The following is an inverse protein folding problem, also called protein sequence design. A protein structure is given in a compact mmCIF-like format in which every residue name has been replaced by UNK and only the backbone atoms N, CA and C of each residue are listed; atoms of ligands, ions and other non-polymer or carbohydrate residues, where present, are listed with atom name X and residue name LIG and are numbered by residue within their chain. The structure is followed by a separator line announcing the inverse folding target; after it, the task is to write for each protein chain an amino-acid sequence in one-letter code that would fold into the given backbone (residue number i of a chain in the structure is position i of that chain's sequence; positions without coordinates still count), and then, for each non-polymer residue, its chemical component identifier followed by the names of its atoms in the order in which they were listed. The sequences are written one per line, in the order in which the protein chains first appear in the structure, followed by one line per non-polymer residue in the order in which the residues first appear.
data_IF_364255376184
#
_entry.id   IF_364255376184
#
_cell.length_a   1.000
_cell.length_b   1.000
_cell.length_c   1.000
_cell.angle_alpha   90.00
_cell.angle_beta   90.00
_cell.angle_gamma   90.00
#
_symmetry.space_group_name_H-M   'P 1'
#
loop_
_entity.id
_entity.type
_entity.pdbx_description
1 polymer ?
#
# COMPACT_ATOMS: atom_id res chain seq x y z
N UNK A 1 -28.77 -2.64 6.98
CA UNK A 1 -27.26 -2.83 7.12
C UNK A 1 -26.54 -3.02 6.09
N UNK A 2 -25.68 -2.71 5.24
CA UNK A 2 -24.88 -3.16 4.40
C UNK A 2 -24.19 -4.59 4.92
N UNK A 3 -24.04 -5.24 4.00
CA UNK A 3 -23.38 -6.56 4.86
C UNK A 3 -22.27 -6.37 4.39
N UNK A 4 -21.27 -7.17 5.47
CA UNK A 4 -19.93 -6.92 5.13
C UNK A 4 -19.04 -8.18 4.15
N UNK A 5 -18.61 -7.46 3.23
CA UNK A 5 -18.22 -8.86 2.17
C UNK A 5 -16.89 -8.32 2.08
N UNK A 6 -15.84 -9.37 2.33
CA UNK A 6 -14.60 -9.61 2.95
C UNK A 6 -13.79 -9.30 1.09
N UNK A 7 -14.44 -9.66 0.40
CA UNK A 7 -13.77 -9.81 -1.49
C UNK A 7 -13.95 -9.41 -1.81
N UNK A 8 -15.00 -8.27 -2.03
CA UNK A 8 -15.62 -7.08 -2.29
C UNK A 8 -14.54 -5.88 -2.15
N UNK A 9 -13.77 -5.82 -0.92
CA UNK A 9 -13.54 -4.43 0.03
C UNK A 9 -12.00 -4.75 -0.57
N UNK A 10 -11.32 -4.17 -1.59
CA UNK A 10 -10.37 -3.71 -1.76
C UNK A 10 -9.56 -2.27 -1.22
N UNK A 11 -8.57 -3.06 -0.07
CA UNK A 11 -8.20 -1.99 0.85
C UNK A 11 -7.36 -0.87 -0.10
N UNK A 12 -7.22 0.32 0.24
CA UNK A 12 -6.70 1.48 -0.06
C UNK A 12 -5.84 2.29 1.27
N UNK A 13 -4.77 3.02 0.63
CA UNK A 13 -4.18 3.94 1.53
C UNK A 13 -4.31 5.48 0.50
N UNK A 14 -4.38 6.32 1.24
CA UNK A 14 -4.10 7.61 0.52
C UNK A 14 -2.75 8.16 1.01
N UNK A 15 -2.56 8.75 0.52
CA UNK A 15 -0.94 9.72 0.91
C UNK A 15 -0.95 10.38 1.91
N UNK A 16 -2.35 10.29 2.83
CA UNK A 16 -1.97 11.37 4.06
C UNK A 16 -2.04 10.58 5.07
N UNK A 17 -1.88 9.14 4.56
CA UNK A 17 -1.44 7.65 5.14
C UNK A 17 -3.01 7.24 6.00
N UNK A 18 -4.16 7.55 5.67
CA UNK A 18 -5.17 7.33 6.35
C UNK A 18 -5.76 6.24 5.21
N UNK A 19 -6.42 4.76 5.60
CA UNK A 19 -7.01 3.97 4.90
C UNK A 19 -8.41 4.15 4.71
N UNK A 20 -8.64 2.90 3.50
CA UNK A 20 -10.14 3.23 3.38
C UNK A 20 -10.20 2.35 2.36
N UNK A 21 -11.58 1.73 2.01
CA UNK A 21 -12.23 0.93 0.89
C UNK A 21 -11.90 1.74 -0.35
N UNK A 22 -11.41 0.93 -1.58
CA UNK A 22 -11.83 1.73 -2.97
C UNK A 22 -12.71 2.45 -3.18
N UNK A 23 -14.08 1.24 -3.47
CA UNK A 23 -15.34 1.95 -3.06
C UNK A 23 -16.14 3.28 -2.10
N UNK A 24 -15.50 3.11 -1.16
CA UNK A 24 -16.45 3.89 -0.41
C UNK A 24 -14.75 5.58 -0.92
N UNK A 25 -13.79 5.51 -0.99
CA UNK A 25 -12.93 6.73 -1.86
C UNK A 25 -13.62 7.16 -3.09
N UNK A 26 -14.40 6.34 -3.95
CA UNK A 26 -15.16 6.88 -5.36
C UNK A 26 -16.22 6.95 -4.99
N UNK A 27 -16.95 6.42 -3.94
CA UNK A 27 -18.48 7.00 -3.71
C UNK A 27 -18.69 8.55 -3.30
N UNK A 28 -17.50 9.29 -2.54
CA UNK A 28 -17.81 10.38 -1.81
C UNK A 28 -17.56 10.86 -3.14
N UNK A 29 -18.64 12.36 -2.58
CA UNK A 29 -18.60 13.44 -3.48
C UNK A 29 -17.89 14.62 -3.79
N UNK A 30 -17.21 14.52 -2.54
CA UNK A 30 -15.88 15.58 -2.42
C UNK A 30 -15.00 14.34 -1.81
N UNK A 31 -13.58 14.80 -2.85
CA UNK A 31 -12.27 13.80 -2.81
C UNK A 31 -11.36 14.24 -1.69
N UNK A 32 -11.84 14.34 -0.01
CA UNK A 32 -11.43 14.51 0.88
C UNK A 32 -11.04 13.38 1.98
N UNK A 33 -9.78 13.44 2.28
CA UNK A 33 -9.81 12.00 3.15
C UNK A 33 -10.95 11.97 4.02
N UNK A 34 -11.72 10.86 4.57
CA UNK A 34 -13.13 10.58 5.55
C UNK A 34 -12.47 11.75 7.30
N UNK A 35 -11.18 10.85 7.26
CA UNK A 35 -10.35 11.17 8.72
C UNK A 35 -9.67 12.59 9.00
N UNK A 36 -8.97 12.86 7.84
CA UNK A 36 -8.26 14.03 7.79
C UNK A 36 -8.49 15.50 7.29
N UNK A 37 -9.68 15.13 6.42
CA UNK A 37 -9.77 15.90 5.30
C UNK A 37 -9.38 16.37 4.30
N UNK A 38 -8.06 15.86 4.36
CA UNK A 38 -6.85 16.76 3.29
C UNK A 38 -7.55 16.05 1.96
N UNK A 39 -7.54 16.92 0.60
CA UNK A 39 -7.68 16.94 -0.38
C UNK A 39 -7.27 15.26 -1.07
N UNK A 40 -7.48 14.58 -1.97
CA UNK A 40 -6.75 13.88 -2.99
C UNK A 40 -7.55 13.71 -4.10
N UNK A 41 -6.55 12.97 -5.04
CA UNK A 41 -7.24 12.89 -6.20
C UNK A 41 -7.12 11.56 -6.72
N UNK A 42 -8.14 10.87 -7.62
CA UNK A 42 -8.17 9.11 -8.30
C UNK A 42 -6.54 9.03 -7.95
N UNK A 43 -5.83 9.26 -8.81
CA UNK A 43 -4.32 8.77 -8.64
C UNK A 43 -4.00 8.45 -7.50
N UNK A 44 -3.95 9.11 -6.60
CA UNK A 44 -3.69 9.82 -5.30
C UNK A 44 -3.82 8.26 -4.29
N UNK A 45 -4.82 7.17 -4.78
CA UNK A 45 -5.34 6.06 -4.08
C UNK A 45 -5.05 4.80 -4.51
N UNK A 46 -4.13 4.23 -3.29
CA UNK A 46 -2.87 3.40 -3.13
C UNK A 46 -3.80 2.35 -3.11
N UNK A 47 -4.02 1.01 -4.07
CA UNK A 47 -4.59 -0.17 -3.59
C UNK A 47 -3.64 -1.06 -2.84
N UNK A 48 -3.98 -1.76 -1.86
CA UNK A 48 -3.38 -2.66 -0.96
C UNK A 48 -3.61 -4.02 -1.56
N UNK A 49 -2.47 -4.52 -2.28
CA UNK A 49 -3.14 -5.88 -2.44
C UNK A 49 -2.88 -6.75 -1.87
N UNK A 50 -3.58 -7.81 -0.52
CA UNK A 50 -2.99 -8.49 0.18
C UNK A 50 -2.51 -9.61 -0.59
N UNK A 51 -1.95 -9.82 -1.60
CA UNK A 51 -1.62 -11.23 -2.43
C UNK A 51 -0.28 -11.34 -2.75
N UNK A 52 0.94 -10.43 -1.98
CA UNK A 52 1.95 -10.21 -2.41
C UNK A 52 2.89 -11.61 -1.44
N UNK A 53 2.22 -11.84 -0.53
CA UNK A 53 2.47 -12.99 0.18
C UNK A 53 2.64 -14.62 0.08
N UNK A 54 1.56 -15.01 -0.34
CA UNK A 54 1.49 -16.15 -0.24
C UNK A 54 2.01 -16.84 -1.79
N UNK A 55 2.78 -15.93 -2.32
CA UNK A 55 3.09 -16.55 -4.03
C UNK A 55 5.07 -16.67 -3.31
N UNK A 56 5.33 -15.32 -2.74
CA UNK A 56 7.13 -15.52 -2.70
C UNK A 56 7.51 -15.94 -1.55
N UNK A 57 6.51 -17.02 -0.79
CA UNK A 57 7.58 -17.65 0.34
C UNK A 57 8.16 -18.94 -0.30
N UNK A 58 8.74 -18.51 -1.26
CA UNK A 58 9.72 -20.05 -2.03
C UNK A 58 10.65 -19.87 -2.48
N UNK A 59 10.82 -18.39 -2.88
CA UNK A 59 12.23 -17.60 -3.29
C UNK A 59 13.07 -16.92 -2.61
N UNK A 60 12.97 -16.38 -1.65
CA UNK A 60 13.67 -15.19 -0.72
C UNK A 60 14.30 -16.35 0.14
N UNK A 61 14.99 -17.52 0.13
CA UNK A 61 15.77 -18.25 0.71
C UNK A 61 17.25 -18.46 0.01
N UNK A 62 17.44 -17.45 -0.97
CA UNK A 62 18.67 -17.29 -1.19
C UNK A 62 19.41 -16.54 -2.19
N UNK A 63 18.81 -15.24 -1.41
CA UNK A 63 19.43 -14.08 -1.16
C UNK A 63 19.86 -13.09 -0.05
N UNK A 64 21.38 -13.64 -0.25
CA UNK A 64 22.39 -13.44 0.89
C UNK A 64 23.11 -12.65 0.18
N UNK A 65 22.95 -11.09 0.17
CA UNK A 65 24.17 -9.96 -0.31
C UNK A 65 25.12 -10.09 0.33
N UNK A 66 26.44 -10.44 -0.06
CA UNK A 66 27.76 -10.48 0.28
C UNK A 66 28.65 -8.85 -0.31
N UNK A 67 28.57 -7.89 1.41
CA UNK A 67 28.71 -6.70 1.55
C UNK A 67 30.51 -6.99 1.41
N UNK A 68 30.66 -6.13 0.02
CA UNK A 68 32.16 -5.53 -0.35
C UNK A 68 32.02 -4.54 0.30
N UNK A 69 32.86 -4.49 1.19
CA UNK A 69 33.56 -3.20 1.93
C UNK A 69 34.46 -2.94 0.74
N UNK A 70 34.45 -1.88 -0.05
CA UNK A 70 36.17 -1.17 -0.83
C UNK A 70 36.25 -0.43 0.22
N UNK A 71 36.82 -0.46 0.70
CA UNK A 71 38.62 0.45 1.68
C UNK A 71 39.08 1.33 0.66
N UNK A 72 38.04 2.50 0.61
CA UNK A 72 38.95 3.79 -0.38
C UNK A 72 40.17 3.94 0.36
N UNK A 73 41.47 3.50 -0.20
CA UNK A 73 42.98 4.63 0.33
C UNK A 73 42.76 5.80 0.38
N UNK A 74 43.20 6.14 1.89
CA UNK A 74 43.88 7.48 2.26
C UNK A 74 45.47 7.20 2.69
N UNK A 75 46.41 7.11 2.10
CA UNK A 75 47.54 8.14 2.14
C UNK A 75 47.83 7.96 3.61
#
# INVERSE_FOLDING_TARGET
MEKYDEEKRIECTLLCGHRSCFECLNKLPNKNCPTCRKAFTNEQIIKLFKLILKQFSLEIALFQPEIVENKIEKK
#
